data_IF_355743382748
#
_entry.id   IF_355743382748
#
_cell.length_a   1.000
_cell.length_b   1.000
_cell.length_c   1.000
_cell.angle_alpha   90.00
_cell.angle_beta   90.00
_cell.angle_gamma   90.00
#
_symmetry.space_group_name_H-M   'P 1'
#
loop_
_entity.id
_entity.type
_entity.pdbx_description
1 polymer ?
#
# COMPACT_ATOMS: atom_id res chain seq x y z
N UNK A 1 -4.24 -18.80 -2.91
CA UNK A 1 -5.20 -20.00 -3.46
C UNK A 1 -6.40 -18.52 -4.00
N UNK A 2 -6.35 -18.42 -4.91
CA UNK A 2 -7.86 -17.64 -5.99
C UNK A 2 -8.78 -18.78 -5.27
N UNK A 3 -10.03 -18.32 -4.36
CA UNK A 3 -11.06 -18.90 -4.40
C UNK A 3 -12.64 -18.35 -5.34
N UNK A 4 -12.93 -19.67 -5.88
CA UNK A 4 -13.80 -19.43 -6.91
C UNK A 4 -14.08 -20.75 -7.65
N UNK A 5 -15.62 -20.68 -8.33
CA UNK A 5 -15.59 -21.60 -9.71
C UNK A 5 -15.97 -21.10 -10.25
N UNK A 6 -15.66 -21.77 -11.90
CA UNK A 6 -15.95 -21.25 -12.87
C UNK A 6 -17.75 -22.60 -13.32
N UNK A 7 -18.56 -21.86 -13.74
CA UNK A 7 -19.65 -22.44 -14.39
C UNK A 7 -19.33 -22.37 -16.21
N UNK A 8 -20.16 -23.30 -16.91
CA UNK A 8 -19.80 -23.47 -18.00
C UNK A 8 -20.90 -24.21 -18.51
N UNK A 9 -21.52 -23.88 -19.57
CA UNK A 9 -23.05 -24.60 -20.25
C UNK A 9 -22.71 -25.85 -20.69
N UNK A 10 -23.49 -26.44 -21.49
CA UNK A 10 -23.07 -27.58 -22.62
C UNK A 10 -22.15 -27.49 -23.64
N UNK A 11 -21.97 -26.66 -23.88
CA UNK A 11 -20.73 -26.49 -25.24
C UNK A 11 -19.35 -25.91 -24.74
N UNK A 12 -19.71 -25.65 -23.41
CA UNK A 12 -18.13 -25.38 -23.07
C UNK A 12 -17.42 -23.79 -22.57
N UNK A 13 -18.72 -23.04 -22.90
CA UNK A 13 -18.74 -21.40 -22.77
C UNK A 13 -18.68 -21.41 -21.29
N UNK A 14 -18.19 -20.32 -20.95
CA UNK A 14 -18.35 -19.34 -19.86
C UNK A 14 -19.07 -18.85 -19.44
N UNK A 15 -20.34 -19.12 -18.19
CA UNK A 15 -21.26 -18.81 -17.94
C UNK A 15 -21.30 -17.63 -16.42
N UNK A 16 -20.91 -18.02 -15.70
CA UNK A 16 -20.63 -17.38 -14.74
C UNK A 16 -19.15 -17.60 -13.73
N UNK A 17 -18.32 -16.83 -14.09
CA UNK A 17 -17.17 -16.50 -13.14
C UNK A 17 -17.16 -15.88 -11.67
N UNK A 18 -16.97 -16.55 -10.74
CA UNK A 18 -17.15 -16.57 -9.52
C UNK A 18 -15.73 -16.68 -8.74
N UNK A 19 -14.39 -16.46 -10.02
CA UNK A 19 -13.15 -16.47 -9.21
C UNK A 19 -13.02 -14.90 -9.15
N UNK A 20 -14.18 -13.93 -8.62
CA UNK A 20 -13.88 -12.77 -8.01
C UNK A 20 -15.23 -12.41 -7.18
N UNK A 21 -15.81 -12.73 -6.40
CA UNK A 21 -16.69 -12.60 -5.83
C UNK A 21 -16.06 -12.00 -4.19
N UNK A 22 -14.94 -12.35 -3.69
CA UNK A 22 -14.16 -11.98 -2.54
C UNK A 22 -13.05 -10.68 -2.78
N UNK A 23 -13.40 -9.63 -2.34
CA UNK A 23 -12.42 -8.50 -1.79
C UNK A 23 -11.43 -9.72 -1.24
N UNK A 24 -10.41 -9.04 -1.12
CA UNK A 24 -8.90 -10.15 -0.69
C UNK A 24 -8.24 -9.04 -0.91
N UNK A 25 -7.01 -9.56 0.57
CA UNK A 25 -5.60 -8.78 1.00
C UNK A 25 -4.81 -9.71 -0.52
N UNK A 26 -3.85 -8.95 -0.93
CA UNK A 26 -2.84 -9.46 -1.80
C UNK A 26 -1.54 -9.37 -1.50
N UNK A 27 -0.97 -8.15 -0.26
CA UNK A 27 0.14 -8.27 0.36
C UNK A 27 0.07 -7.29 1.26
N UNK A 28 1.85 -7.15 1.94
CA UNK A 28 1.80 -5.77 2.79
C UNK A 28 3.36 -5.39 2.33
N UNK A 29 4.02 -3.68 2.65
CA UNK A 29 4.95 -4.05 1.95
C UNK A 29 5.51 -3.10 3.69
N UNK A 30 6.64 -2.85 4.32
CA UNK A 30 6.65 -2.07 5.70
C UNK A 30 7.45 -1.23 4.65
N UNK A 31 7.10 0.24 5.27
CA UNK A 31 7.97 1.49 5.11
C UNK A 31 8.59 1.83 6.11
N UNK A 32 9.85 1.96 6.13
CA UNK A 32 10.62 2.15 6.98
C UNK A 32 10.79 3.94 7.41
N UNK A 33 11.64 4.36 8.59
CA UNK A 33 11.53 5.94 9.17
C UNK A 33 12.24 6.23 7.63
N UNK A 34 11.81 7.10 7.43
CA UNK A 34 12.33 7.84 6.16
C UNK A 34 12.69 9.27 7.22
N UNK A 35 14.08 9.67 6.85
CA UNK A 35 14.47 11.07 7.36
C UNK A 35 15.06 12.07 6.49
N UNK A 36 15.26 11.87 4.98
CA UNK A 36 15.65 12.00 3.87
C UNK A 36 15.14 12.16 3.04
N UNK A 37 14.62 13.92 2.36
CA UNK A 37 13.61 14.24 1.08
C UNK A 37 14.15 13.04 0.06
N UNK A 38 12.75 13.16 -0.85
CA UNK A 38 12.67 12.31 -2.04
C UNK A 38 12.92 10.41 -2.21
N UNK A 39 12.23 10.06 -0.97
CA UNK A 39 12.22 8.74 -0.60
C UNK A 39 10.60 8.30 -1.15
N UNK A 40 11.24 7.01 -2.44
CA UNK A 40 9.97 6.52 -3.03
C UNK A 40 10.11 5.13 -3.39
N UNK A 41 9.02 4.61 -3.15
CA UNK A 41 9.11 3.16 -3.66
C UNK A 41 8.18 2.65 -4.45
N UNK A 42 8.37 1.24 -5.58
CA UNK A 42 7.00 1.13 -6.27
C UNK A 42 7.07 -0.51 -6.33
N UNK A 43 6.09 -0.98 -5.53
CA UNK A 43 5.72 -2.18 -5.90
C UNK A 43 4.86 -2.95 -7.23
N UNK A 44 5.40 -3.67 -7.99
CA UNK A 44 5.50 -3.72 -9.52
C UNK A 44 4.90 -5.38 -9.35
N UNK A 45 3.75 -5.35 -10.42
CA UNK A 45 3.26 -7.11 -11.12
C UNK A 45 2.26 -7.36 -9.99
N UNK A 46 1.63 -6.12 -9.15
CA UNK A 46 0.29 -6.71 -8.52
C UNK A 46 -0.51 -6.86 -9.18
N UNK A 47 -1.02 -8.16 -9.45
CA UNK A 47 -2.58 -8.26 -9.90
C UNK A 47 -3.87 -7.93 -9.19
N UNK A 48 -3.58 -6.81 -9.47
CA UNK A 48 -5.71 -6.17 -8.93
C UNK A 48 -6.35 -6.58 -10.15
N UNK A 49 -6.40 -8.25 -10.08
CA UNK A 49 -7.41 -8.45 -10.67
C UNK A 49 -8.92 -8.71 -10.20
N UNK A 50 -9.95 -8.48 -10.50
CA UNK A 50 -11.03 -8.91 -10.21
C UNK A 50 -11.65 -7.61 -8.83
N UNK A 51 -11.47 -6.61 -8.83
CA UNK A 51 -11.79 -5.96 -7.98
C UNK A 51 -11.67 -4.09 -8.05
N UNK A 52 -12.06 -3.32 -7.23
CA UNK A 52 -10.96 -2.06 -7.00
C UNK A 52 -10.33 -2.15 -6.01
N UNK A 53 -8.95 -1.73 -6.54
CA UNK A 53 -7.90 -2.11 -5.77
C UNK A 53 -7.89 -0.73 -4.75
N UNK A 54 -7.20 -1.32 -3.39
CA UNK A 54 -7.28 -0.65 -2.19
C UNK A 54 -5.91 -0.66 -2.10
N UNK A 55 -5.44 0.57 -1.17
CA UNK A 55 -4.23 0.77 -0.22
C UNK A 55 -4.47 1.48 0.84
N UNK A 56 -4.46 0.97 2.48
CA UNK A 56 -3.60 1.87 3.59
C UNK A 56 -2.87 1.98 4.10
N UNK A 57 -2.28 2.87 5.10
CA UNK A 57 -0.85 2.31 5.88
C UNK A 57 -1.61 2.74 7.49
N UNK A 58 -1.13 1.52 8.29
CA UNK A 58 -1.28 1.36 9.71
C UNK A 58 0.22 1.69 10.41
N UNK A 59 0.43 2.10 11.59
CA UNK A 59 1.43 2.48 12.09
C UNK A 59 1.97 0.91 12.50
N UNK A 60 3.57 0.73 12.29
CA UNK A 60 3.94 -0.48 12.50
C UNK A 60 4.72 -0.72 13.79
N UNK A 61 4.07 -1.43 14.54
CA UNK A 61 4.82 -1.50 15.88
C UNK A 61 5.69 -2.54 16.30
N UNK A 62 6.73 -2.85 15.23
CA UNK A 62 7.82 -3.47 15.74
C UNK A 62 9.01 -2.52 15.57
N UNK A 63 8.43 -1.32 15.04
CA UNK A 63 9.84 -0.23 14.14
C UNK A 63 9.67 1.29 15.58
N UNK A 64 10.86 1.40 15.80
CA UNK A 64 11.01 2.10 16.88
C UNK A 64 11.66 3.71 16.40
N UNK A 65 11.33 5.50 16.99
CA UNK A 65 11.26 6.11 16.21
C UNK A 65 12.80 6.58 16.50
N UNK A 66 14.04 6.47 15.24
CA UNK A 66 15.65 6.66 15.50
C UNK A 66 15.72 7.59 16.69
N UNK A 67 17.11 8.09 17.41
CA UNK A 67 17.26 8.22 17.94
C UNK A 67 17.73 9.72 17.89
N UNK A 68 17.47 11.16 17.99
CA UNK A 68 17.61 12.49 17.80
C UNK A 68 16.76 12.98 16.54
N UNK A 69 15.43 12.17 16.30
CA UNK A 69 14.24 12.47 15.39
C UNK A 69 13.34 12.50 16.17
N UNK A 70 12.33 13.18 15.85
CA UNK A 70 11.08 13.82 16.18
C UNK A 70 10.21 12.98 14.84
N UNK A 71 9.15 11.68 15.44
CA UNK A 71 7.89 11.36 14.60
C UNK A 71 6.94 11.78 14.48
N UNK A 72 6.76 12.26 12.82
CA UNK A 72 5.43 12.36 12.58
C UNK A 72 4.93 11.31 12.11
N UNK A 73 3.94 10.51 12.62
CA UNK A 73 2.66 9.76 12.23
C UNK A 73 2.57 10.08 10.43
N UNK A 74 2.76 10.41 9.39
CA UNK A 74 2.50 10.86 8.04
C UNK A 74 2.09 9.31 6.81
N UNK A 75 1.19 9.45 6.39
CA UNK A 75 0.94 8.44 5.19
C UNK A 75 1.52 9.75 4.30
N UNK A 76 2.48 7.89 3.32
CA UNK A 76 3.29 8.69 2.05
C UNK A 76 2.10 9.16 0.90
N UNK A 77 2.28 9.56 0.14
CA UNK A 77 1.58 9.85 -1.25
C UNK A 77 1.49 8.23 -1.74
N UNK A 78 -0.15 7.49 -1.85
CA UNK A 78 -0.07 6.52 -2.56
C UNK A 78 -0.96 6.64 -3.95
N UNK A 79 0.20 6.36 -5.01
CA UNK A 79 -0.30 6.00 -6.47
C UNK A 79 -0.59 4.94 -6.56
N UNK A 80 -2.11 4.80 -6.86
CA UNK A 80 -2.23 2.98 -7.72
C UNK A 80 -2.47 2.78 -8.87
N UNK A 81 -1.55 2.21 -9.70
CA UNK A 81 -1.72 1.55 -11.20
C UNK A 81 -2.23 0.56 -11.71
N UNK A 82 -2.20 0.36 -12.52
CA UNK A 82 -3.14 -1.20 -13.21
C UNK A 82 -2.48 -2.02 -12.67
N UNK A 83 -1.17 -2.22 -12.38
CA UNK A 83 -0.52 -3.05 -11.90
C UNK A 83 0.81 -2.90 -10.48
N UNK A 84 1.08 -1.97 -10.34
CA UNK A 84 1.99 -0.98 -8.97
C UNK A 84 1.23 -0.15 -8.57
N UNK A 85 2.38 -0.47 -7.24
CA UNK A 85 1.64 1.18 -6.51
C UNK A 85 3.11 1.47 -6.08
N UNK A 86 3.07 3.03 -6.39
CA UNK A 86 3.84 4.21 -6.05
C UNK A 86 3.94 4.32 -4.51
N UNK A 87 4.87 4.49 -3.81
CA UNK A 87 4.49 5.47 -2.52
C UNK A 87 5.43 6.21 -2.69
N UNK A 88 5.22 7.45 -2.00
CA UNK A 88 6.34 8.56 -2.15
C UNK A 88 6.04 9.68 -1.07
N UNK A 89 7.19 10.29 -0.19
CA UNK A 89 7.00 11.16 0.54
C UNK A 89 7.69 12.82 0.09
N UNK A 90 6.94 13.54 -0.36
CA UNK A 90 7.48 15.09 -1.26
C UNK A 90 8.37 15.50 -0.40
N UNK A 91 9.18 16.24 -0.83
CA UNK A 91 10.09 17.10 -0.07
C UNK A 91 9.29 18.20 1.21
N UNK A 92 8.23 18.35 1.10
CA UNK A 92 7.72 19.76 1.77
C UNK A 92 7.54 19.06 3.13
N UNK A 93 7.16 17.72 2.68
CA UNK A 93 6.84 17.27 4.41
C UNK A 93 8.09 17.04 5.37
N UNK A 94 9.15 16.90 4.87
CA UNK A 94 10.59 17.47 5.83
C UNK A 94 10.85 18.77 6.39
N UNK A 95 10.12 19.79 5.64
CA UNK A 95 10.39 20.89 6.31
C UNK A 95 9.05 21.14 7.42
N UNK A 96 8.18 20.78 7.49
CA UNK A 96 7.41 20.99 8.46
C UNK A 96 6.59 19.86 9.44
N UNK A 97 6.96 20.24 10.71
CA UNK A 97 7.12 21.87 11.77
C UNK A 97 8.43 22.21 10.99
N UNK A 98 9.05 23.46 11.10
CA UNK A 98 9.95 24.22 11.46
C UNK A 98 10.75 23.69 13.04
N UNK A 99 9.61 23.76 13.56
CA UNK A 99 10.07 24.17 15.36
C UNK A 99 10.17 22.90 15.83
N UNK A 100 10.69 21.93 15.08
CA UNK A 100 10.88 20.28 15.82
C UNK A 100 12.58 20.48 16.75
N UNK A 101 13.11 21.45 16.47
CA UNK A 101 14.58 21.56 17.36
C UNK A 101 15.22 20.48 17.07
N UNK A 102 14.95 19.01 16.22
CA UNK A 102 15.59 18.17 15.88
C UNK A 102 14.97 17.54 14.15
N UNK A 103 15.76 16.46 13.68
CA UNK A 103 15.54 16.08 12.34
C UNK A 103 14.27 15.07 12.37
N UNK A 104 13.19 15.68 11.53
CA UNK A 104 11.94 14.73 11.39
C UNK A 104 12.26 13.37 10.71
N UNK A 105 11.72 12.17 11.35
CA UNK A 105 11.41 11.36 10.62
C UNK A 105 9.70 10.85 10.36
N UNK A 106 9.44 10.37 9.06
CA UNK A 106 8.37 10.48 8.71
C UNK A 106 8.10 8.64 8.25
N UNK A 107 7.04 7.73 7.98
CA UNK A 107 6.66 6.91 7.82
C UNK A 107 7.21 6.08 9.09
N UNK A 108 7.25 4.67 9.20
CA UNK A 108 7.25 3.63 9.93
C UNK A 108 5.99 2.99 10.25
N UNK A 109 5.31 2.65 9.08
CA UNK A 109 4.06 2.49 8.35
C UNK A 109 4.33 0.84 7.62
N UNK A 110 3.44 -0.25 7.89
CA UNK A 110 2.95 -1.49 7.18
C UNK A 110 1.64 -0.89 6.12
N UNK A 111 2.43 -0.59 4.92
CA UNK A 111 1.36 -0.57 3.42
C UNK A 111 0.43 -2.17 3.54
N UNK A 112 -1.06 -1.78 3.51
CA UNK A 112 -1.54 -3.23 3.41
C UNK A 112 -2.47 -2.50 1.83
N UNK A 113 -2.46 -3.72 0.96
CA UNK A 113 -3.11 -3.31 -0.37
C UNK A 113 -3.53 -4.93 -0.99
N UNK A 114 -4.61 -4.25 -1.86
CA UNK A 114 -5.41 -5.47 -2.13
C UNK A 114 -6.64 -5.40 -3.12
N UNK A 115 -7.50 -6.05 -3.44
CA UNK A 115 -8.65 -5.32 -4.07
C UNK A 115 -10.29 -5.71 -3.20
N UNK A 116 -10.83 -4.79 -3.24
CA UNK A 116 -12.21 -4.72 -2.96
C UNK A 116 -13.13 -5.08 -4.16
N UNK A 117 -14.10 -6.70 -4.03
CA UNK A 117 -15.22 -6.82 -5.12
C UNK A 117 -16.37 -5.54 -4.50
N UNK A 118 -16.71 -4.97 -5.34
CA UNK A 118 -17.58 -3.91 -5.67
C UNK A 118 -19.03 -4.14 -6.42
#
# INVERSE_FOLDING_TARGET
MMYGWQIFDENGTLKYDHSVIMSHWIGSFDIPFVTRPGWSHTISGIPFIGGTPYAFCVPNSALRTPAGFAYACTTPDILVGSDFIRLSYPSALFNYPDDLGVGLALGGLTLHYGVYNA
#
